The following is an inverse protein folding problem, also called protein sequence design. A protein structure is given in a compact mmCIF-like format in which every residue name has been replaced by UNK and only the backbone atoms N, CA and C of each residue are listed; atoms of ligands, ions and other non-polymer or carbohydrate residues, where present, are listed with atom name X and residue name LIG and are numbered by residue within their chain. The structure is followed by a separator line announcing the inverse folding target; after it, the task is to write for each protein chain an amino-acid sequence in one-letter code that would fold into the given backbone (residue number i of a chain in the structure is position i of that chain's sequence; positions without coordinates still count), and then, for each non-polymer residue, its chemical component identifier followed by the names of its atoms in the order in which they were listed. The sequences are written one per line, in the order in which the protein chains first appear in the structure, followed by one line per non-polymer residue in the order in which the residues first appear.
data_IF_496784504862
#
_entry.id   IF_496784504862
#
_cell.length_a   1.000
_cell.length_b   1.000
_cell.length_c   1.000
_cell.angle_alpha   90.00
_cell.angle_beta   90.00
_cell.angle_gamma   90.00
#
_symmetry.space_group_name_H-M   'P 1'
#
loop_
_entity.id
_entity.type
_entity.pdbx_description
1 polymer ?
#
# COMPACT_ATOMS: atom_id res chain seq x y z
N UNK A 1 1.19 6.55 8.86
CA UNK A 1 1.15 5.89 10.45
C UNK A 1 0.06 6.60 11.12
N UNK A 2 -0.42 6.66 11.80
CA UNK A 2 -1.02 7.63 12.88
C UNK A 2 -0.59 7.03 13.86
N UNK A 3 -0.25 8.20 15.01
CA UNK A 3 0.69 8.42 16.05
C UNK A 3 -0.17 7.17 17.46
N UNK A 4 -1.34 6.98 16.73
CA UNK A 4 -2.32 6.06 18.31
C UNK A 4 -2.15 4.82 17.41
N UNK A 5 -1.90 4.37 16.05
CA UNK A 5 -2.22 3.26 15.88
C UNK A 5 -1.27 1.90 16.38
N UNK A 6 -0.15 2.49 16.96
CA UNK A 6 0.25 1.57 18.22
C UNK A 6 -0.33 1.21 19.01
N UNK A 7 0.27 0.09 20.32
CA UNK A 7 -0.19 -0.09 21.69
C UNK A 7 0.62 1.41 21.90
N UNK A 8 1.89 1.55 22.17
CA UNK A 8 2.46 2.94 22.56
C UNK A 8 2.59 3.99 21.44
N UNK A 9 1.96 5.04 21.81
CA UNK A 9 1.98 6.45 20.87
C UNK A 9 2.92 6.28 20.26
N UNK A 10 3.14 6.59 19.19
CA UNK A 10 4.24 7.29 17.99
C UNK A 10 4.42 8.68 18.44
N UNK A 11 5.44 9.46 18.10
CA UNK A 11 5.61 10.75 17.89
C UNK A 11 5.14 10.96 16.06
N UNK A 12 4.02 11.64 15.66
CA UNK A 12 4.24 11.72 14.20
C UNK A 12 5.75 12.50 13.58
N UNK A 13 5.97 11.68 12.47
CA UNK A 13 7.11 12.25 11.85
C UNK A 13 7.25 13.76 11.19
N UNK A 14 5.57 13.96 10.87
CA UNK A 14 5.91 15.82 10.51
C UNK A 14 6.92 16.48 11.58
N UNK A 15 6.26 16.07 13.00
CA UNK A 15 6.81 16.86 14.02
C UNK A 15 8.28 16.77 14.15
N UNK A 16 8.66 16.06 13.92
CA UNK A 16 10.41 15.75 13.57
C UNK A 16 11.18 16.01 12.78
N UNK A 17 10.28 16.52 11.31
CA UNK A 17 11.01 17.42 10.55
C UNK A 17 11.43 16.63 9.13
N UNK A 18 11.38 14.84 9.91
CA UNK A 18 12.39 13.97 8.74
C UNK A 18 11.32 12.63 9.06
N UNK A 19 10.78 11.73 7.89
CA UNK A 19 11.03 10.53 7.67
C UNK A 19 11.67 9.72 8.28
N UNK A 20 11.44 8.63 8.88
CA UNK A 20 11.97 7.65 9.13
C UNK A 20 12.53 6.69 8.64
N UNK A 21 13.61 5.67 8.56
CA UNK A 21 14.03 5.22 7.41
C UNK A 21 12.65 3.43 7.08
N UNK A 22 11.77 3.41 7.73
CA UNK A 22 10.84 2.22 7.92
C UNK A 22 10.01 2.52 7.34
N UNK A 23 9.47 3.98 7.35
CA UNK A 23 8.27 5.07 6.62
C UNK A 23 8.79 4.65 5.28
N UNK A 24 10.23 5.42 4.81
CA UNK A 24 10.32 5.51 3.15
C UNK A 24 10.77 3.93 2.83
N UNK A 25 11.48 3.39 3.44
CA UNK A 25 11.49 1.28 2.91
C UNK A 25 9.91 1.12 2.15
N UNK A 26 9.07 1.43 3.37
CA UNK A 26 7.66 0.94 3.09
C UNK A 26 6.69 1.46 1.75
N UNK A 27 7.10 3.21 1.88
CA UNK A 27 6.48 3.23 0.48
C UNK A 27 7.51 3.42 -0.79
N UNK A 28 8.36 2.53 -0.78
CA UNK A 28 9.46 2.51 -1.88
C UNK A 28 8.78 1.14 -2.24
N UNK A 29 8.45 0.52 -1.55
CA UNK A 29 8.21 -1.25 -1.46
C UNK A 29 6.36 -1.12 -2.20
N UNK A 30 5.66 -0.44 -1.70
CA UNK A 30 4.48 -0.41 -1.87
C UNK A 30 4.45 0.23 -3.27
N UNK A 31 5.46 1.28 -3.53
CA UNK A 31 5.35 1.89 -5.27
C UNK A 31 5.92 0.63 -6.46
N UNK A 32 7.10 0.10 -5.44
CA UNK A 32 7.32 -0.97 -6.78
C UNK A 32 6.38 -2.07 -6.59
N UNK A 33 5.63 -2.69 -5.94
CA UNK A 33 4.65 -3.20 -6.51
C UNK A 33 3.66 -3.16 -6.79
N UNK A 34 3.08 -1.96 -6.93
CA UNK A 34 1.88 -1.32 -7.44
C UNK A 34 2.53 -1.38 -9.08
N UNK A 35 3.44 -0.61 -9.72
CA UNK A 35 4.21 -0.24 -10.36
C UNK A 35 4.18 -1.67 -11.24
N UNK A 36 4.29 -2.85 -10.90
CA UNK A 36 4.79 -3.80 -10.96
C UNK A 36 3.28 -4.70 -12.37
N UNK A 37 1.94 -4.13 -11.39
CA UNK A 37 0.56 -4.32 -11.38
C UNK A 37 -0.01 -3.52 -12.40
N UNK A 38 0.44 -2.36 -13.12
CA UNK A 38 -0.11 -1.51 -13.63
C UNK A 38 1.00 -1.22 -15.29
N UNK A 39 0.47 -1.26 -16.34
CA UNK A 39 0.93 -0.93 -17.77
C UNK A 39 1.34 0.87 -17.64
N UNK A 40 2.70 1.03 -17.25
CA UNK A 40 2.68 2.85 -17.13
C UNK A 40 2.60 3.28 -18.76
N UNK A 41 2.76 2.74 -19.99
CA UNK A 41 2.44 3.31 -21.38
C UNK A 41 1.37 3.65 -21.12
N UNK A 42 0.84 2.86 -21.19
CA UNK A 42 -0.83 2.79 -21.18
C UNK A 42 -1.47 4.04 -20.38
N UNK A 43 -1.25 3.65 -19.14
CA UNK A 43 -1.63 4.91 -17.81
C UNK A 43 -1.21 6.17 -19.00
N UNK A 44 0.02 6.58 -19.29
CA UNK A 44 0.23 8.01 -19.90
C UNK A 44 1.04 8.68 -18.96
N UNK A 45 0.12 10.26 -19.35
CA UNK A 45 1.02 11.14 -18.07
C UNK A 45 0.18 11.65 -16.97
N UNK A 46 -0.46 10.54 -16.54
CA UNK A 46 -0.99 10.22 -15.21
C UNK A 46 -0.35 9.98 -14.37
N UNK A 47 -0.35 10.80 -13.27
CA UNK A 47 0.17 10.39 -11.56
C UNK A 47 -0.67 10.36 -11.03
N UNK A 48 -0.28 8.84 -9.97
CA UNK A 48 -1.51 8.39 -9.00
C UNK A 48 -0.96 8.08 -8.09
N UNK A 49 -1.21 9.03 -7.10
CA UNK A 49 -0.72 8.97 -5.72
C UNK A 49 -1.42 8.19 -4.60
N UNK A 50 -0.88 7.42 -3.84
CA UNK A 50 -1.93 6.39 -2.92
C UNK A 50 -1.08 6.57 -1.46
N UNK A 51 -2.31 6.92 -0.40
CA UNK A 51 -2.08 7.28 0.58
C UNK A 51 -2.48 6.22 1.36
N UNK A 52 -1.42 5.44 2.11
CA UNK A 52 -1.64 4.25 3.37
C UNK A 52 -1.51 4.56 4.52
N UNK A 53 -2.58 5.30 5.63
CA UNK A 53 -2.61 5.64 6.76
C UNK A 53 -3.11 4.25 7.58
N UNK A 54 -2.40 3.83 8.11
CA UNK A 54 -2.71 3.08 9.10
C UNK A 54 -3.73 3.39 10.42
N UNK A 55 -4.05 3.08 10.60
CA UNK A 55 -5.30 3.64 11.43
C UNK A 55 -5.48 2.46 12.78
N UNK A 56 -5.06 1.51 13.02
CA UNK A 56 -4.42 0.17 13.71
C UNK A 56 -3.60 -0.71 13.59
N UNK A 57 -2.45 -0.77 14.34
CA UNK A 57 -1.52 -1.42 13.49
C UNK A 57 -1.18 -2.97 14.72
N UNK A 58 -1.64 -3.97 14.56
CA UNK A 58 -1.30 -5.25 14.63
C UNK A 58 -0.49 -6.55 13.71
N UNK A 59 0.56 -5.62 13.68
CA UNK A 59 1.04 -6.30 12.31
C UNK A 59 0.74 -6.52 11.16
N UNK A 60 1.33 -6.80 10.16
CA UNK A 60 1.44 -6.94 8.64
C UNK A 60 0.88 -5.80 8.09
N UNK A 61 0.84 -4.81 8.50
CA UNK A 61 0.23 -3.58 8.07
C UNK A 61 0.71 -3.08 6.57
N UNK A 62 2.02 -3.27 6.29
CA UNK A 62 3.01 -3.17 5.36
C UNK A 62 2.22 -4.09 4.15
N UNK A 63 1.67 -5.33 4.04
CA UNK A 63 1.55 -6.15 3.46
C UNK A 63 -0.04 -6.07 2.92
N UNK A 64 -0.48 -5.51 4.43
CA UNK A 64 -1.80 -4.99 3.88
C UNK A 64 -1.83 -4.12 3.48
N UNK A 65 -1.67 -2.96 3.64
CA UNK A 65 -1.44 -1.64 2.71
C UNK A 65 -1.40 -1.96 1.17
N UNK A 66 0.06 -2.88 0.47
CA UNK A 66 -0.18 -2.99 -0.67
C UNK A 66 -1.24 -3.96 -1.19
N UNK A 67 -2.49 -4.41 -0.60
CA UNK A 67 -3.40 -5.43 -0.93
C UNK A 67 -4.43 -4.33 -1.13
N UNK A 68 -4.39 -2.86 -0.29
CA UNK A 68 -5.57 -1.92 -0.08
C UNK A 68 -5.55 -1.27 -1.27
N UNK A 69 -4.34 -0.76 -1.35
CA UNK A 69 -3.62 0.02 -2.53
C UNK A 69 -4.09 -0.14 -3.75
N UNK A 70 -3.64 -1.96 -3.74
CA UNK A 70 -3.95 -2.42 -4.98
C UNK A 70 -5.49 -2.23 -5.44
N UNK A 71 -6.65 -2.09 -4.67
CA UNK A 71 -7.94 -2.35 -4.63
C UNK A 71 -8.40 -0.78 -5.10
N UNK A 72 -7.74 0.00 -4.74
CA UNK A 72 -7.69 1.84 -4.60
C UNK A 72 -7.50 2.42 -5.78
N UNK A 73 -6.01 1.35 -6.09
CA UNK A 73 -5.96 1.53 -7.43
C UNK A 73 -6.54 1.50 -8.47
N UNK A 74 -6.89 -0.02 -8.78
CA UNK A 74 -8.01 -0.60 -9.67
C UNK A 74 -9.45 0.69 -9.78
N UNK A 75 -9.81 0.90 -8.91
CA UNK A 75 -10.93 1.98 -8.31
C UNK A 75 -10.84 3.14 -8.98
N UNK A 76 -9.18 3.45 -8.63
CA UNK A 76 -9.23 5.02 -9.37
C UNK A 76 -8.88 4.86 -10.75
N UNK A 77 -8.25 3.90 -11.59
CA UNK A 77 -8.40 3.51 -12.93
C UNK A 77 -9.87 3.64 -13.60
N UNK A 78 -10.52 2.50 -12.83
CA UNK A 78 -11.82 2.47 -13.44
C UNK A 78 -12.67 3.65 -13.31
N UNK A 79 -12.59 4.55 -12.85
CA UNK A 79 -13.05 5.80 -12.82
C UNK A 79 -12.41 6.70 -14.09
N UNK A 80 -11.27 6.73 -13.89
CA UNK A 80 -11.01 7.81 -15.00
C UNK A 80 -10.96 6.97 -16.47
N UNK A 81 -11.60 5.41 -16.57
CA UNK A 81 -11.47 5.01 -17.70
C UNK A 81 -13.16 5.73 -18.22
N UNK A 82 -14.01 5.25 -16.53
CA UNK A 82 -15.64 5.46 -16.88
C UNK A 82 -15.65 7.51 -17.25
N UNK A 83 -15.14 8.62 -16.61
CA UNK A 83 -14.57 9.65 -17.29
C UNK A 83 -13.81 9.96 -18.30
N UNK A 84 -13.48 9.10 -19.63
CA UNK A 84 -12.86 9.35 -20.94
C UNK A 84 -11.73 9.91 -20.75
N UNK A 85 -11.27 9.85 -19.33
CA UNK A 85 -9.74 10.81 -19.26
C UNK A 85 -8.97 9.64 -19.69
N UNK A 86 -9.00 7.95 -19.68
CA UNK A 86 -8.53 6.79 -19.98
C UNK A 86 -9.14 6.09 -20.91
N UNK A 87 -8.82 5.76 -22.11
CA UNK A 87 -9.35 5.15 -23.48
C UNK A 87 -9.53 3.82 -22.66
N UNK A 88 -8.79 2.66 -21.69
CA UNK A 88 -8.66 1.70 -21.50
C UNK A 88 -7.99 1.27 -20.39
N UNK A 89 -8.41 0.41 -19.40
CA UNK A 89 -7.76 0.35 -18.12
C UNK A 89 -6.20 -0.22 -17.99
N UNK A 90 -5.60 0.28 -17.58
CA UNK A 90 -3.95 0.25 -17.71
C UNK A 90 -3.92 -1.15 -16.72
N UNK A 91 -4.25 -1.57 -16.14
CA UNK A 91 -4.03 -3.01 -15.06
C UNK A 91 -3.72 -3.77 -15.62
N UNK A 92 -2.55 -4.59 -15.46
CA UNK A 92 -2.10 -5.90 -15.94
C UNK A 92 -2.53 -6.85 -15.14
N UNK A 93 -2.71 -6.65 -13.60
CA UNK A 93 -3.65 -7.80 -13.03
C UNK A 93 -3.53 -7.36 -11.38
N UNK A 94 -4.64 -7.93 -10.79
CA UNK A 94 -4.27 -7.71 -8.97
C UNK A 94 -2.87 -8.11 -8.54
N UNK A 95 -2.65 -7.54 -7.70
CA UNK A 95 -1.37 -7.61 -6.44
C UNK A 95 -1.84 -7.84 -5.28
N UNK A 96 -1.40 -8.66 -4.33
CA UNK A 96 -1.54 -8.48 -2.85
C UNK A 96 -0.05 -9.07 -2.35
N UNK A 97 -0.34 -8.89 -0.95
CA UNK A 97 0.61 -8.92 -0.58
C UNK A 97 0.09 -10.11 1.07
N UNK A 98 1.22 -10.82 1.96
CA UNK A 98 1.47 -11.35 2.75
C UNK A 98 2.65 -11.83 3.91
N UNK A 99 2.31 -11.35 5.27
CA UNK A 99 3.50 -11.73 5.98
C UNK A 99 3.61 -13.09 6.47
N UNK A 100 4.63 -14.30 5.83
CA UNK A 100 4.92 -15.03 6.58
C UNK A 100 5.63 -15.41 7.29
N UNK A 101 6.50 -16.45 8.46
CA UNK A 101 7.53 -16.79 9.20
C UNK A 101 7.45 -17.80 9.66
N UNK A 102 8.33 -18.28 10.47
CA UNK A 102 8.22 -19.51 11.76
C UNK A 102 7.55 -19.02 12.78
N UNK A 103 6.43 -19.61 13.76
CA UNK A 103 6.23 -18.97 14.98
C UNK A 103 6.17 -20.16 16.18
N UNK A 104 6.92 -20.54 17.10
CA UNK A 104 7.14 -21.85 17.71
C UNK A 104 7.64 -22.83 16.65
N UNK A 105 8.21 -22.56 15.81
CA UNK A 105 8.65 -24.00 15.36
C UNK A 105 7.79 -24.11 13.88
N UNK A 106 6.71 -23.78 14.26
CA UNK A 106 5.46 -23.85 13.20
C UNK A 106 5.06 -22.96 11.60
N UNK A 107 5.29 -23.27 10.63
CA UNK A 107 5.30 -22.15 9.43
C UNK A 107 3.27 -21.55 9.40
N UNK A 108 3.89 -20.13 10.04
CA UNK A 108 2.52 -19.23 9.87
C UNK A 108 2.24 -18.37 8.61
N UNK A 109 1.05 -18.25 8.54
CA UNK A 109 0.73 -16.96 7.79
C UNK A 109 0.79 -15.62 8.88
N UNK A 110 0.53 -14.55 8.65
CA UNK A 110 0.13 -13.83 9.31
C UNK A 110 -0.65 -12.12 8.35
N UNK A 111 -1.66 -12.32 8.01
CA UNK A 111 -2.81 -12.41 7.70
C UNK A 111 -3.31 -10.74 8.69
N UNK A 112 -2.66 -9.32 8.41
CA UNK A 112 -3.17 -8.85 9.86
C UNK A 112 -3.85 -7.40 9.17
N UNK A 113 -6.02 -7.78 9.61
CA UNK A 113 -6.17 -7.16 10.22
C UNK A 113 -7.46 -7.93 11.07
N UNK A 114 -7.77 -8.21 12.35
CA UNK A 114 -8.72 -8.17 13.17
C UNK A 114 -9.28 -7.28 14.09
#
# INVERSE_FOLDING_TARGET
MLPRATHTRNAREAAKGKQGGRTMEIQRLIARALRAAVDLKTLGEFTITLDCDVIQADGGTRTASISGACVALADALNKLVANGKLKTNPMKGMVAAVSVGIVNGESALRSGVR
#
